data_IF_744433322027
#
_entry.id   IF_744433322027
#
_cell.length_a   1.000
_cell.length_b   1.000
_cell.length_c   1.000
_cell.angle_alpha   90.00
_cell.angle_beta   90.00
_cell.angle_gamma   90.00
#
_symmetry.space_group_name_H-M   'P 1'
#
loop_
_entity.id
_entity.type
_entity.pdbx_description
1 polymer ?
#
# COMPACT_ATOMS: atom_id res chain seq x y z
N UNK A 1 47.21 22.16 -1.91
CA UNK A 1 46.17 22.81 -2.52
C UNK A 1 45.15 22.13 -3.44
N UNK A 2 45.66 21.06 -3.99
CA UNK A 2 45.02 20.21 -4.76
C UNK A 2 43.80 18.83 -4.12
N UNK A 3 43.89 18.46 -2.80
CA UNK A 3 43.37 17.23 -1.91
C UNK A 3 42.06 18.06 -1.93
N UNK A 4 41.71 19.51 -1.24
CA UNK A 4 40.78 19.95 -1.19
C UNK A 4 39.22 20.34 -1.89
N UNK A 5 40.28 20.65 -2.92
CA UNK A 5 39.17 20.49 -4.57
C UNK A 5 38.76 19.20 -4.66
N UNK A 6 39.18 18.20 -4.75
CA UNK A 6 39.11 16.84 -5.02
C UNK A 6 37.71 16.45 -4.03
N UNK A 7 37.99 16.77 -2.62
CA UNK A 7 37.04 16.52 -1.60
C UNK A 7 35.84 17.62 -1.72
N UNK A 8 36.04 18.65 -2.32
CA UNK A 8 34.50 19.48 -2.49
C UNK A 8 34.27 19.21 -3.65
N UNK A 9 34.63 18.25 -4.78
CA UNK A 9 34.06 17.86 -5.77
C UNK A 9 33.60 16.84 -5.80
N UNK A 10 33.89 15.35 -4.88
CA UNK A 10 33.02 14.99 -4.46
C UNK A 10 32.37 14.75 -3.61
N UNK A 11 31.99 15.70 -2.51
CA UNK A 11 30.88 16.09 -1.76
C UNK A 11 29.52 17.02 -3.19
N UNK A 12 29.96 17.78 -3.68
CA UNK A 12 28.96 18.40 -4.96
C UNK A 12 28.86 17.18 -5.23
N UNK A 13 29.28 16.19 -6.27
CA UNK A 13 28.56 14.99 -6.95
C UNK A 13 27.77 14.02 -5.75
N UNK A 14 28.15 13.96 -4.96
CA UNK A 14 27.41 13.12 -3.64
C UNK A 14 26.02 14.02 -3.16
N UNK A 15 25.77 15.43 -2.99
CA UNK A 15 24.57 15.86 -3.09
C UNK A 15 23.83 16.02 -3.87
N UNK A 16 23.89 15.72 -5.35
CA UNK A 16 23.03 16.00 -6.43
C UNK A 16 22.22 14.66 -6.60
N UNK A 17 23.39 13.73 -6.51
CA UNK A 17 23.02 12.28 -6.78
C UNK A 17 21.65 11.95 -5.17
N UNK A 18 21.43 12.98 -3.86
CA UNK A 18 20.97 12.46 -3.06
C UNK A 18 19.47 13.11 -3.06
N UNK A 19 19.31 14.68 -4.33
CA UNK A 19 18.22 15.42 -4.39
C UNK A 19 17.34 14.73 -5.54
N UNK A 20 18.16 14.13 -6.43
CA UNK A 20 16.99 13.72 -7.52
C UNK A 20 16.03 12.51 -7.45
N UNK A 21 15.99 11.95 -6.52
CA UNK A 21 15.53 10.41 -5.99
C UNK A 21 14.02 10.76 -5.26
N UNK A 22 13.44 11.75 -5.57
CA UNK A 22 12.18 11.46 -4.65
C UNK A 22 10.83 10.25 -5.50
N UNK A 23 11.02 9.09 -4.83
CA UNK A 23 10.54 8.30 -5.35
C UNK A 23 8.62 8.69 -6.50
N UNK A 24 8.40 8.35 -7.49
CA UNK A 24 7.10 8.84 -8.22
C UNK A 24 6.11 8.06 -7.63
N UNK A 25 4.95 7.91 -7.76
CA UNK A 25 3.75 7.92 -7.12
C UNK A 25 3.72 6.33 -6.91
N UNK A 26 4.09 5.46 -7.94
CA UNK A 26 4.55 3.78 -7.49
C UNK A 26 5.56 3.67 -7.11
N UNK A 27 6.74 4.64 -6.77
CA UNK A 27 8.18 3.86 -5.67
C UNK A 27 7.08 4.29 -4.57
N UNK A 28 6.32 5.45 -3.70
CA UNK A 28 5.43 5.45 -3.07
C UNK A 28 5.06 4.31 -2.18
N UNK A 29 4.08 3.48 -3.33
CA UNK A 29 3.23 2.69 -3.32
C UNK A 29 4.07 1.23 -2.74
N UNK A 30 4.86 1.09 -3.61
CA UNK A 30 5.84 -0.32 -3.01
C UNK A 30 6.32 0.32 -2.20
N UNK A 31 6.97 1.38 -1.47
CA UNK A 31 7.47 1.21 0.01
C UNK A 31 6.64 1.30 0.83
N UNK A 32 5.79 2.10 1.29
CA UNK A 32 4.40 1.81 1.28
C UNK A 32 3.74 -0.04 1.83
N UNK A 33 3.85 -0.48 0.77
CA UNK A 33 3.70 -2.22 0.84
C UNK A 33 5.01 -2.79 1.44
N UNK A 34 6.00 -2.24 0.67
CA UNK A 34 7.42 -3.28 1.62
C UNK A 34 7.83 -2.88 3.46
N UNK A 35 6.63 -1.68 3.72
CA UNK A 35 6.79 -1.69 4.86
C UNK A 35 5.46 -2.53 5.81
N UNK A 36 4.04 -2.83 5.10
CA UNK A 36 3.64 -3.17 5.56
C UNK A 36 3.77 -4.77 5.95
N UNK A 37 4.34 -5.34 5.01
CA UNK A 37 4.50 -6.28 4.86
C UNK A 37 5.57 -6.84 6.25
N UNK A 38 6.35 -5.89 6.09
CA UNK A 38 7.46 -6.15 6.83
C UNK A 38 6.49 -5.63 8.36
N UNK A 39 5.58 -5.15 8.86
CA UNK A 39 5.25 -4.91 10.14
C UNK A 39 4.14 -6.08 10.44
N UNK A 40 3.17 -6.11 9.29
CA UNK A 40 1.86 -7.46 9.75
C UNK A 40 2.38 -8.55 9.70
N UNK A 41 1.69 -9.01 11.57
CA UNK A 41 2.12 -10.38 11.72
C UNK A 41 1.09 -11.19 10.53
N UNK A 42 1.24 -11.84 9.83
CA UNK A 42 0.69 -12.64 8.25
C UNK A 42 1.94 -13.47 7.95
N UNK A 43 1.28 -14.51 7.75
CA UNK A 43 2.21 -15.56 6.83
C UNK A 43 2.42 -15.62 5.31
N UNK A 44 1.78 -14.61 4.74
CA UNK A 44 2.11 -14.67 3.55
C UNK A 44 1.76 -13.09 3.13
N UNK A 45 2.78 -12.89 2.17
CA UNK A 45 2.98 -11.16 1.55
C UNK A 45 1.47 -11.06 0.41
N UNK A 46 1.48 -9.49 0.78
CA UNK A 46 0.66 -8.89 -0.04
C UNK A 46 1.17 -8.34 -1.06
N UNK A 47 0.57 -8.27 -2.12
CA UNK A 47 1.08 -7.43 -3.20
C UNK A 47 -0.02 -6.45 -4.06
N UNK A 48 0.35 -5.47 -4.86
CA UNK A 48 -0.47 -4.48 -5.03
C UNK A 48 -1.54 -5.11 -6.38
N UNK A 49 -2.58 -5.24 -5.72
CA UNK A 49 -3.56 -5.29 -6.86
C UNK A 49 -4.25 -3.96 -7.96
N UNK A 50 -4.44 -3.31 -7.15
CA UNK A 50 -4.94 -1.80 -8.28
C UNK A 50 -4.95 -0.72 -7.18
N UNK A 51 -4.60 0.13 -8.14
CA UNK A 51 -4.95 1.74 -7.47
C UNK A 51 -6.43 2.24 -7.22
N UNK A 52 -6.50 3.08 -6.39
CA UNK A 52 -7.90 3.61 -6.51
C UNK A 52 -8.03 4.91 -7.17
N UNK A 53 -9.14 5.55 -7.93
CA UNK A 53 -9.09 6.63 -8.50
C UNK A 53 -9.50 7.86 -7.88
N UNK A 54 -8.34 8.55 -7.96
CA UNK A 54 -8.83 9.87 -6.99
C UNK A 54 -10.31 10.58 -6.55
N UNK A 55 -11.31 10.34 -7.38
CA UNK A 55 -12.68 10.46 -6.78
C UNK A 55 -12.85 9.54 -5.57
N UNK A 56 -12.69 8.74 -5.78
CA UNK A 56 -13.12 7.75 -4.30
C UNK A 56 -12.08 8.53 -3.24
N UNK A 57 -10.70 9.20 -3.11
CA UNK A 57 -10.27 9.70 -2.25
C UNK A 57 -10.90 11.52 -1.87
N UNK A 58 -11.54 12.07 -2.55
CA UNK A 58 -11.72 13.06 -2.63
C UNK A 58 -13.01 13.32 -1.41
N UNK A 59 -12.91 13.55 -0.51
CA UNK A 59 -13.47 14.93 0.73
C UNK A 59 -12.56 15.59 1.82
N UNK A 60 -13.48 16.64 1.62
CA UNK A 60 -12.97 17.48 2.86
C UNK A 60 -11.69 17.21 3.72
N UNK A 61 -10.43 18.50 3.46
CA UNK A 61 -9.49 18.45 4.77
C UNK A 61 -8.38 17.75 4.88
N UNK A 62 -8.26 16.47 5.09
CA UNK A 62 -7.40 15.16 5.22
C UNK A 62 -7.49 14.33 4.15
N UNK A 63 -7.29 14.73 2.84
CA UNK A 63 -7.29 13.56 1.97
C UNK A 63 -5.87 12.58 1.60
N UNK A 64 -6.32 11.52 1.96
CA UNK A 64 -4.50 10.63 1.64
C UNK A 64 -4.43 10.58 0.34
N UNK A 65 -3.17 11.46 0.53
CA UNK A 65 -2.80 11.32 -1.17
C UNK A 65 -2.86 10.15 -2.21
N UNK A 66 -2.49 9.21 -1.41
CA UNK A 66 -2.63 7.80 -2.67
C UNK A 66 -3.37 6.61 -1.54
N UNK A 67 -4.40 6.09 -2.47
CA UNK A 67 -5.18 5.20 -2.24
C UNK A 67 -5.18 3.81 -3.03
N UNK A 68 -4.92 2.62 -3.03
CA UNK A 68 -4.55 1.52 -3.22
C UNK A 68 -5.23 0.34 -2.46
N UNK A 69 -5.25 -0.68 -3.06
CA UNK A 69 -5.91 -2.01 -3.06
C UNK A 69 -4.65 -2.94 -2.91
N UNK A 70 -4.32 -4.06 -2.14
CA UNK A 70 -3.49 -5.26 -1.90
C UNK A 70 -4.25 -6.17 -2.10
N UNK A 71 -3.77 -7.29 -2.19
CA UNK A 71 -4.00 -8.65 -2.26
C UNK A 71 -3.17 -9.60 -1.66
N UNK A 72 -3.93 -10.74 -0.89
CA UNK A 72 -2.43 -11.78 -0.38
C UNK A 72 -2.17 -12.36 -2.04
N UNK A 73 -0.90 -13.01 -1.62
CA UNK A 73 -0.28 -14.10 -2.07
C UNK A 73 -0.03 -15.46 -1.71
N UNK A 74 0.40 -16.47 -2.66
CA UNK A 74 0.81 -17.65 -1.96
C UNK A 74 2.20 -17.69 -1.37
N UNK A 75 2.85 -16.46 -1.70
CA UNK A 75 4.05 -16.61 -1.15
C UNK A 75 4.48 -16.68 0.48
N UNK A 76 4.60 -17.11 0.91
CA UNK A 76 5.00 -16.60 2.32
C UNK A 76 6.10 -15.67 2.36
N UNK A 77 5.83 -15.30 3.88
CA UNK A 77 7.11 -14.02 4.48
C UNK A 77 8.63 -14.36 4.17
N UNK A 78 9.07 -14.57 3.65
CA UNK A 78 10.93 -15.01 3.89
C UNK A 78 11.74 -13.83 3.33
N UNK A 79 12.94 -13.66 3.92
CA UNK A 79 13.83 -12.59 2.85
C UNK A 79 14.18 -12.54 2.06
N UNK A 80 13.85 -13.32 0.80
CA UNK A 80 14.46 -13.56 -0.46
C UNK A 80 13.22 -13.29 -1.36
N UNK A 81 12.14 -13.08 -1.66
CA UNK A 81 11.45 -13.19 -2.30
C UNK A 81 11.06 -11.78 -3.32
N UNK A 82 11.13 -12.61 -4.33
CA UNK A 82 10.60 -11.27 -5.35
C UNK A 82 9.04 -11.43 -5.70
N UNK A 83 8.42 -10.11 -5.25
CA UNK A 83 7.27 -9.76 -4.78
C UNK A 83 6.42 -10.02 -6.36
N UNK A 84 6.84 -9.76 -7.22
CA UNK A 84 6.59 -9.38 -8.99
C UNK A 84 6.68 -10.90 -9.20
N UNK A 85 6.77 -11.69 -8.74
CA UNK A 85 6.90 -13.38 -9.37
C UNK A 85 5.67 -14.23 -8.49
N UNK A 86 5.18 -13.38 -7.40
CA UNK A 86 4.29 -14.17 -6.49
C UNK A 86 2.67 -13.73 -7.16
N UNK A 87 2.28 -14.92 -7.52
CA UNK A 87 0.89 -15.11 -7.97
C UNK A 87 -0.34 -14.61 -6.67
N UNK A 88 -1.03 -14.00 -7.03
CA UNK A 88 -2.11 -13.85 -5.48
C UNK A 88 -2.77 -15.13 -5.42
N UNK A 89 -2.97 -15.13 -4.24
CA UNK A 89 -3.49 -16.36 -3.44
C UNK A 89 -5.13 -16.65 -3.84
N UNK A 90 -5.97 -17.87 -4.45
CA UNK A 90 -7.30 -17.60 -4.96
C UNK A 90 -7.98 -17.14 -3.57
N UNK A 91 -8.03 -17.05 -2.52
CA UNK A 91 -8.68 -16.68 -1.54
C UNK A 91 -8.35 -16.25 -0.78
N UNK A 92 -7.74 -15.22 -1.21
CA UNK A 92 -6.45 -14.13 -0.39
C UNK A 92 -7.53 -13.30 -0.29
N UNK A 93 -7.01 -12.52 0.86
CA UNK A 93 -7.51 -11.28 1.68
C UNK A 93 -7.64 -9.60 1.11
N UNK A 94 -8.28 -9.07 0.28
CA UNK A 94 -7.96 -7.95 -0.31
C UNK A 94 -8.14 -7.20 0.76
N UNK A 95 -7.21 -5.97 1.35
CA UNK A 95 -7.50 -4.94 1.62
C UNK A 95 -7.09 -3.50 1.37
N UNK A 96 -7.62 -2.25 1.36
CA UNK A 96 -8.09 -1.04 0.72
C UNK A 96 -6.92 -0.16 1.69
N UNK A 97 -6.11 0.16 1.20
CA UNK A 97 -4.73 0.89 1.77
C UNK A 97 -5.05 1.97 1.15
N UNK A 98 -4.54 3.35 2.41
CA UNK A 98 -4.48 4.48 2.57
C UNK A 98 -3.08 4.86 2.78
N UNK A 99 -1.93 5.52 2.00
CA UNK A 99 -0.78 6.18 2.24
C UNK A 99 -0.73 8.19 2.54
N UNK A 100 -0.80 8.48 3.65
CA UNK A 100 -0.95 10.02 4.15
C UNK A 100 0.61 10.54 3.61
N UNK A 101 1.00 11.39 2.47
CA UNK A 101 1.97 12.13 2.61
C UNK A 101 3.10 12.59 4.18
N UNK A 102 2.14 12.77 4.75
CA UNK A 102 2.67 13.76 5.89
C UNK A 102 3.54 12.94 7.24
N UNK A 103 2.66 11.32 7.21
CA UNK A 103 3.22 10.85 8.25
C UNK A 103 3.77 9.33 7.77
N UNK A 104 4.29 9.15 6.25
CA UNK A 104 4.66 8.27 5.89
C UNK A 104 4.45 7.03 6.33
N UNK A 105 2.56 6.93 7.10
CA UNK A 105 2.31 5.56 7.59
C UNK A 105 1.17 5.37 6.49
N UNK A 106 1.12 3.96 5.97
CA UNK A 106 0.28 2.72 5.31
C UNK A 106 -0.54 2.91 6.24
N UNK A 107 -1.95 2.74 6.03
CA UNK A 107 -2.96 2.51 6.89
C UNK A 107 -3.81 1.55 5.94
N UNK A 108 -3.77 0.01 6.20
CA UNK A 108 -5.05 -0.78 5.83
C UNK A 108 -5.89 -1.59 6.06
N UNK A 109 -7.22 -1.87 5.72
CA UNK A 109 -8.19 -1.95 6.08
C UNK A 109 -8.70 -3.07 5.37
N UNK A 110 -9.17 -4.38 5.82
CA UNK A 110 -9.98 -5.59 5.13
C UNK A 110 -11.22 -5.42 3.99
N UNK A 111 -11.65 -5.67 3.40
CA UNK A 111 -12.61 -5.77 2.97
C UNK A 111 -13.36 -7.03 3.06
N UNK A 112 -12.95 -7.86 3.31
CA UNK A 112 -13.99 -9.07 3.37
C UNK A 112 -13.92 -8.94 5.09
N UNK A 113 -15.50 -8.56 5.19
CA UNK A 113 -16.67 -8.81 5.82
C UNK A 113 -17.09 -9.67 6.49
N UNK A 114 -16.26 -10.71 7.29
CA UNK A 114 -16.61 -12.23 7.80
C UNK A 114 -15.72 -12.62 8.94
N UNK A 115 -14.74 -11.78 9.67
CA UNK A 115 -14.57 -12.12 10.85
C UNK A 115 -15.23 -11.74 12.21
N UNK A 116 -16.07 -12.35 12.98
CA UNK A 116 -16.26 -11.51 14.29
C UNK A 116 -15.11 -10.93 15.01
N UNK A 117 -15.39 -9.86 14.83
CA UNK A 117 -14.78 -8.63 15.38
C UNK A 117 -14.44 -8.65 17.08
N UNK A 118 -13.22 -9.64 17.73
CA UNK A 118 -13.20 -9.36 18.61
C UNK A 118 -12.95 -7.99 19.10
N UNK A 119 -14.10 -7.35 20.10
CA UNK A 119 -14.00 -5.98 20.54
C UNK A 119 -12.62 -5.56 20.92
N UNK A 120 -11.98 -4.62 20.18
CA UNK A 120 -10.53 -4.16 20.90
C UNK A 120 -10.83 -2.80 20.61
N UNK A 121 -11.58 -1.91 21.27
CA UNK A 121 -11.78 -0.58 21.86
C UNK A 121 -11.19 0.36 20.73
N UNK A 122 -11.39 0.72 19.55
CA UNK A 122 -10.51 2.65 19.12
C UNK A 122 -11.73 2.66 18.03
N UNK A 123 -13.25 3.26 18.71
CA UNK A 123 -13.63 3.91 18.00
C UNK A 123 -13.23 5.46 17.49
N UNK A 124 -12.91 5.91 16.49
CA UNK A 124 -12.81 7.13 15.84
C UNK A 124 -12.06 7.18 14.77
N UNK A 125 -11.48 6.34 13.80
CA UNK A 125 -10.32 6.47 12.62
C UNK A 125 -11.32 5.44 11.39
N UNK A 126 -12.42 5.49 11.19
CA UNK A 126 -13.42 4.69 10.14
C UNK A 126 -14.06 5.85 9.37
N UNK A 127 -13.81 6.83 8.88
CA UNK A 127 -14.85 7.98 8.13
C UNK A 127 -14.12 7.73 6.78
N UNK A 128 -13.11 7.72 6.63
CA UNK A 128 -12.69 7.20 4.89
C UNK A 128 -12.67 6.05 4.38
N UNK A 129 -11.91 5.07 5.09
CA UNK A 129 -11.79 3.34 4.57
C UNK A 129 -13.42 2.81 4.55
N UNK A 130 -13.87 3.08 5.32
CA UNK A 130 -15.95 3.15 5.10
C UNK A 130 -16.57 3.61 4.12
N UNK A 131 -16.25 4.70 4.01
CA UNK A 131 -16.81 6.02 2.77
C UNK A 131 -15.88 4.90 1.52
N UNK A 132 -15.26 4.70 1.66
CA UNK A 132 -14.41 4.37 0.29
C UNK A 132 -15.21 2.83 0.25
N UNK A 133 -14.59 1.87 1.26
CA UNK A 133 -15.54 0.75 1.03
C UNK A 133 -17.32 0.59 0.62
N UNK A 134 -17.94 1.65 0.62
CA UNK A 134 -19.11 1.57 0.27
C UNK A 134 -18.79 2.19 -1.21
N UNK A 135 -18.29 3.22 -1.44
CA UNK A 135 -18.04 3.18 -2.64
C UNK A 135 -17.67 2.70 -3.66
N UNK A 136 -16.19 1.69 -3.28
CA UNK A 136 -16.11 0.09 -4.15
C UNK A 136 -17.49 -0.40 -4.30
N UNK A 137 -18.29 -1.22 -3.18
CA UNK A 137 -19.05 -1.61 -3.20
C UNK A 137 -20.36 -1.47 -4.31
N UNK A 138 -20.70 -0.27 -3.96
CA UNK A 138 -21.74 0.27 -4.80
C UNK A 138 -21.70 1.08 -6.54
N UNK A 139 -19.88 1.12 -6.64
CA UNK A 139 -19.30 1.53 -8.29
C UNK A 139 -19.87 -0.24 -8.75
N UNK A 140 -19.60 -1.22 -8.18
CA UNK A 140 -19.56 -2.27 -8.48
C UNK A 140 -18.38 -2.87 -9.34
N UNK A 141 -17.16 -2.01 -8.32
CA UNK A 141 -15.66 -2.21 -9.21
C UNK A 141 -15.74 -3.99 -9.07
N UNK A 142 -15.57 -4.55 -9.84
CA UNK A 142 -15.07 -6.05 -10.39
C UNK A 142 -13.74 -5.75 -10.10
N UNK A 143 -13.57 -6.31 -8.23
CA UNK A 143 -12.11 -6.69 -8.51
C UNK A 143 -12.28 -8.06 -9.24
N UNK A 144 -11.17 -7.89 -9.84
CA UNK A 144 -10.91 -9.05 -10.40
C UNK A 144 -11.07 -10.51 -9.87
N UNK A 145 -12.34 -10.92 -9.23
CA UNK A 145 -12.44 -12.19 -8.29
C UNK A 145 -12.59 -13.16 -9.49
N UNK A 146 -11.41 -13.99 -10.00
CA UNK A 146 -11.06 -14.50 -11.03
C UNK A 146 -12.43 -15.26 -10.20
N UNK A 147 -13.13 -15.93 -11.76
CA UNK A 147 -14.76 -16.40 -11.24
C UNK A 147 -14.32 -17.48 -10.64
N UNK A 148 -15.30 -17.91 -9.66
CA UNK A 148 -15.51 -18.53 -9.24
C UNK A 148 -16.86 -19.21 -10.13
N UNK A 149 -17.04 -20.46 -10.75
CA UNK A 149 -18.39 -21.06 -11.39
C UNK A 149 -18.61 -22.24 -10.05
N UNK A 150 -20.13 -21.14 -9.58
CA UNK A 150 -20.90 -22.21 -8.59
C UNK A 150 -20.90 -23.29 -9.37
N UNK A 151 -20.97 -24.63 -8.51
CA UNK A 151 -21.28 -25.54 -9.06
C UNK A 151 -22.70 -26.16 -7.86
#
# INVERSE_FOLDING_TARGET
MKIWQCVVWLCAITLEVAHSQSPDREGWIREALDLYNQREDGEFLFKLLSELPGPLLEEEGDSPAIGFLIKETDCPKSEEIDLERCDYSKDGEVKVCALHQEEQDVKCVSLTENSRSKRSSKKKKCKFFCKVKKKIKSIGFQIPIVSIPFK
#
